data_IF_703602105963
#
_entry.id   IF_703602105963
#
_cell.length_a   1.000
_cell.length_b   1.000
_cell.length_c   1.000
_cell.angle_alpha   90.00
_cell.angle_beta   90.00
_cell.angle_gamma   90.00
#
_symmetry.space_group_name_H-M   'P 1'
#
loop_
_entity.id
_entity.type
_entity.pdbx_description
1 polymer ?
#
# COMPACT_ATOMS: atom_id res chain seq x y z
N UNK A 1 9.28 -9.14 27.91
CA UNK A 1 7.78 -9.37 27.42
C UNK A 1 7.39 -8.08 26.50
N UNK A 2 8.28 -7.77 25.35
CA UNK A 2 8.18 -7.09 24.56
C UNK A 2 8.49 -6.34 23.02
N UNK A 3 9.46 -7.22 22.89
CA UNK A 3 8.96 -7.54 21.30
C UNK A 3 8.38 -8.02 20.25
N UNK A 4 7.66 -9.47 21.16
CA UNK A 4 6.94 -9.64 19.85
C UNK A 4 5.36 -9.11 19.70
N UNK A 5 5.07 -8.63 20.65
CA UNK A 5 3.78 -7.54 20.48
C UNK A 5 3.99 -6.46 19.51
N UNK A 6 5.27 -5.52 19.69
CA UNK A 6 5.60 -4.79 18.80
C UNK A 6 5.58 -5.06 17.18
N UNK A 7 6.43 -6.39 17.22
CA UNK A 7 6.28 -6.70 16.39
C UNK A 7 5.03 -7.16 15.00
N UNK A 8 4.33 -7.44 15.84
CA UNK A 8 2.53 -7.73 15.26
C UNK A 8 2.01 -6.74 14.78
N UNK A 9 1.81 -5.53 15.84
CA UNK A 9 0.93 -4.08 15.39
C UNK A 9 1.89 -3.86 13.98
N UNK A 10 3.14 -3.92 14.26
CA UNK A 10 3.86 -3.10 13.08
C UNK A 10 3.77 -3.78 11.72
N UNK A 11 3.79 -5.48 11.70
CA UNK A 11 3.42 -5.89 10.42
C UNK A 11 1.81 -5.87 10.25
N UNK A 12 1.21 -5.91 11.08
CA UNK A 12 -0.24 -5.55 11.13
C UNK A 12 -0.73 -3.97 10.47
N UNK A 13 -0.20 -3.16 10.72
CA UNK A 13 0.36 -1.63 10.15
C UNK A 13 0.06 -1.88 8.47
N UNK A 14 1.27 -2.23 8.22
CA UNK A 14 2.24 -2.47 7.12
C UNK A 14 1.15 -3.64 6.33
N UNK A 15 0.77 -4.57 7.08
CA UNK A 15 -0.37 -5.58 6.02
C UNK A 15 -1.81 -4.90 5.68
N UNK A 16 -2.53 -4.06 6.07
CA UNK A 16 -3.65 -3.37 6.70
C UNK A 16 -3.43 -2.32 5.05
N UNK A 17 -2.06 -1.54 4.72
CA UNK A 17 -2.04 -0.72 3.89
C UNK A 17 -1.56 -1.77 2.49
N UNK A 18 -1.04 -2.75 2.30
CA UNK A 18 -0.37 -3.02 0.99
C UNK A 18 -1.42 -4.39 0.77
N UNK A 19 -2.72 -4.73 1.38
CA UNK A 19 -3.34 -5.28 1.26
C UNK A 19 -3.98 -4.89 -0.24
N UNK A 20 -5.06 -3.36 0.24
CA UNK A 20 -6.02 -2.68 -0.35
C UNK A 20 -4.68 -2.14 -2.33
N UNK A 21 -3.33 -2.01 -2.11
CA UNK A 21 -2.52 -2.23 -3.20
C UNK A 21 -2.66 -3.37 -4.36
N UNK A 22 -2.50 -4.56 -3.56
CA UNK A 22 -2.75 -6.22 -4.30
C UNK A 22 -4.01 -5.55 -4.48
N UNK A 23 -5.32 -5.44 -4.21
CA UNK A 23 -6.28 -5.77 -4.78
C UNK A 23 -6.82 -4.32 -5.91
N UNK A 24 -6.19 -3.27 -5.59
CA UNK A 24 -6.10 -2.36 -6.80
C UNK A 24 -5.29 -3.14 -8.12
N UNK A 25 -3.93 -3.28 -7.77
CA UNK A 25 -2.99 -3.65 -9.06
C UNK A 25 -3.95 -4.68 -9.34
N UNK A 26 -4.69 -5.82 -8.91
CA UNK A 26 -5.77 -7.19 -9.56
C UNK A 26 -5.90 -6.68 -10.41
N UNK A 27 -7.29 -5.44 -9.79
CA UNK A 27 -8.10 -4.99 -10.61
C UNK A 27 -7.57 -4.27 -11.86
N UNK A 28 -6.47 -3.39 -11.83
CA UNK A 28 -6.15 -2.61 -12.73
C UNK A 28 -5.54 -3.83 -14.16
N UNK A 29 -4.98 -4.90 -13.68
CA UNK A 29 -4.74 -6.00 -14.61
C UNK A 29 -5.78 -6.93 -15.35
N UNK A 30 -6.85 -7.28 -14.42
CA UNK A 30 -8.17 -7.85 -14.91
C UNK A 30 -8.61 -6.78 -15.63
N UNK A 31 -9.57 -5.59 -15.93
CA UNK A 31 -9.60 -4.61 -16.70
C UNK A 31 -8.99 -4.55 -17.70
N UNK A 32 -7.43 -4.75 -17.25
CA UNK A 32 -6.66 -4.13 -18.68
C UNK A 32 -6.72 -5.39 -19.67
N UNK A 33 -7.22 -6.71 -19.23
CA UNK A 33 -6.94 -7.92 -19.97
C UNK A 33 -8.20 -8.31 -20.37
N UNK A 34 -8.88 -7.94 -19.68
CA UNK A 34 -10.91 -8.78 -20.08
C UNK A 34 -11.56 -7.54 -20.50
N UNK A 35 -11.51 -6.74 -20.34
CA UNK A 35 -12.33 -5.26 -20.76
C UNK A 35 -13.71 -6.09 -20.80
N UNK A 36 -14.86 -6.46 -20.25
CA UNK A 36 -15.86 -6.73 -20.45
C UNK A 36 -17.09 -5.56 -20.97
N UNK A 37 -16.44 -4.45 -20.70
CA UNK A 37 -17.58 -2.67 -20.75
C UNK A 37 -17.17 -2.56 -22.33
N UNK A 38 -16.23 -2.68 -22.84
CA UNK A 38 -15.42 -2.00 -23.99
C UNK A 38 -14.48 -1.08 -23.46
N UNK A 39 -13.41 -0.46 -24.42
CA UNK A 39 -12.96 0.85 -24.15
C UNK A 39 -13.78 2.67 -24.28
N UNK A 40 -14.42 2.71 -24.06
CA UNK A 40 -14.63 4.42 -23.66
C UNK A 40 -13.69 5.40 -23.04
N UNK A 41 -13.32 5.98 -23.84
CA UNK A 41 -12.52 6.82 -24.01
C UNK A 41 -12.76 7.54 -22.21
N UNK A 42 -13.84 8.30 -22.32
CA UNK A 42 -13.90 8.84 -21.18
C UNK A 42 -13.88 8.32 -20.14
N UNK A 43 -14.94 6.96 -19.88
CA UNK A 43 -15.16 6.45 -18.74
C UNK A 43 -14.01 5.49 -18.45
N UNK A 44 -13.03 4.91 -19.70
CA UNK A 44 -12.03 3.74 -19.13
C UNK A 44 -11.14 5.22 -18.51
N UNK A 45 -10.76 6.15 -19.19
CA UNK A 45 -9.81 7.60 -18.17
C UNK A 45 -10.18 7.86 -16.85
N UNK A 46 -11.58 7.88 -16.96
CA UNK A 46 -11.68 8.12 -15.30
C UNK A 46 -11.72 6.95 -14.40
N UNK A 47 -12.10 5.61 -14.93
CA UNK A 47 -12.29 4.75 -13.93
C UNK A 47 -10.19 4.34 -13.83
N UNK A 48 -9.39 4.15 -14.39
CA UNK A 48 -8.17 3.88 -14.37
C UNK A 48 -7.41 5.26 -13.85
N UNK A 49 -7.71 6.23 -14.41
CA UNK A 49 -7.28 7.55 -13.30
C UNK A 49 -7.71 7.56 -11.86
N UNK A 50 -9.13 7.33 -11.80
CA UNK A 50 -9.33 6.86 -10.27
C UNK A 50 -8.78 6.12 -9.01
N UNK A 51 -8.25 4.78 -9.88
CA UNK A 51 -7.69 3.45 -9.63
C UNK A 51 -6.21 3.81 -9.05
N UNK A 52 -5.65 4.61 -10.49
CA UNK A 52 -4.36 4.55 -10.27
C UNK A 52 -3.77 5.94 -9.36
N UNK A 53 -4.26 6.67 -9.48
CA UNK A 53 -4.39 7.94 -8.46
C UNK A 53 -4.54 7.29 -6.72
N UNK A 54 -5.63 6.38 -6.49
CA UNK A 54 -5.55 5.98 -5.59
C UNK A 54 -4.64 5.01 -5.05
N UNK A 55 -4.22 3.94 -6.00
CA UNK A 55 -2.60 3.14 -6.17
C UNK A 55 -1.61 3.69 -5.35
N UNK A 56 -1.40 5.05 -6.32
CA UNK A 56 -0.24 5.68 -6.11
C UNK A 56 0.01 6.11 -4.83
N UNK A 57 -1.50 7.07 -4.53
CA UNK A 57 -1.17 7.77 -3.46
C UNK A 57 -1.29 6.67 -1.63
N UNK A 58 -1.57 5.42 -2.18
CA UNK A 58 -1.84 4.60 -0.99
C UNK A 58 -0.48 3.96 -0.82
N UNK A 59 0.16 3.94 -1.82
CA UNK A 59 1.38 3.40 -2.20
C UNK A 59 2.78 4.39 -1.55
N UNK A 60 2.69 5.36 -1.77
CA UNK A 60 3.32 6.71 -0.97
C UNK A 60 2.99 6.39 0.82
N UNK A 61 1.91 6.30 0.85
CA UNK A 61 1.47 6.48 2.34
C UNK A 61 1.86 5.40 3.14
N UNK A 62 2.18 3.94 2.33
CA UNK A 62 2.44 2.68 2.71
C UNK A 62 4.13 2.81 3.21
N UNK A 63 4.87 3.54 1.87
CA UNK A 63 6.20 3.91 1.85
C UNK A 63 6.42 4.66 3.19
N UNK A 64 5.84 5.62 3.47
CA UNK A 64 6.29 6.49 4.40
C UNK A 64 5.94 6.01 5.72
N UNK A 65 4.71 5.07 6.19
CA UNK A 65 4.42 4.49 6.68
C UNK A 65 5.58 3.55 7.96
N UNK A 66 6.00 2.78 6.22
CA UNK A 66 7.31 1.67 7.06
C UNK A 66 8.82 2.44 7.04
N UNK A 67 8.53 3.47 6.31
CA UNK A 67 10.29 4.30 6.83
C UNK A 67 9.88 4.89 8.27
N UNK A 68 8.59 5.45 8.64
CA UNK A 68 8.89 6.23 9.63
C UNK A 68 9.32 4.83 10.92
N UNK A 69 8.06 3.65 11.01
CA UNK A 69 8.51 2.86 11.71
C UNK A 69 10.52 2.55 11.58
N UNK A 70 10.39 1.99 10.45
CA UNK A 70 12.26 1.66 10.54
C UNK A 70 13.36 3.10 11.29
N UNK A 71 12.75 4.27 11.21
CA UNK A 71 13.17 5.51 12.00
C UNK A 71 13.21 5.53 13.34
N UNK A 72 12.03 5.46 13.77
CA UNK A 72 12.48 5.27 15.53
C UNK A 72 12.98 3.41 15.72
N UNK A 73 12.94 2.64 15.04
CA UNK A 73 13.83 1.51 15.60
C UNK A 73 15.30 1.99 15.82
N UNK A 74 15.62 2.63 14.90
CA UNK A 74 17.11 3.05 14.94
C UNK A 74 17.62 4.18 15.69
N UNK A 75 16.28 4.94 16.26
CA UNK A 75 16.11 5.90 17.58
C UNK A 75 16.62 5.33 19.09
N UNK A 76 15.69 4.00 18.80
CA UNK A 76 15.76 3.47 20.19
C UNK A 76 16.63 2.29 20.89
N UNK A 77 17.17 1.96 19.32
CA UNK A 77 17.79 0.83 19.29
C UNK A 77 19.95 1.29 19.45
N UNK A 78 19.86 2.55 19.51
CA UNK A 78 21.44 2.85 19.65
C UNK A 78 21.69 3.37 20.65
N UNK A 79 21.51 3.20 22.22
CA UNK A 79 21.68 3.53 23.53
C UNK A 79 22.08 2.72 24.27
N UNK A 80 22.72 1.14 23.78
CA UNK A 80 22.78 0.36 24.79
C UNK A 80 23.82 -0.36 24.22
N UNK A 81 25.55 0.56 24.26
CA UNK A 81 26.57 -0.05 24.24
C UNK A 81 26.98 1.29 25.35
#
# INVERSE_FOLDING_TARGET
>A
MSREIFDRDTLLDLTVNFIPLGILALFIALYVVFNPWGWDPLFSTLQFGLITITFVLLAVLTYLSGKAIEGDERRFGGGEH
#
